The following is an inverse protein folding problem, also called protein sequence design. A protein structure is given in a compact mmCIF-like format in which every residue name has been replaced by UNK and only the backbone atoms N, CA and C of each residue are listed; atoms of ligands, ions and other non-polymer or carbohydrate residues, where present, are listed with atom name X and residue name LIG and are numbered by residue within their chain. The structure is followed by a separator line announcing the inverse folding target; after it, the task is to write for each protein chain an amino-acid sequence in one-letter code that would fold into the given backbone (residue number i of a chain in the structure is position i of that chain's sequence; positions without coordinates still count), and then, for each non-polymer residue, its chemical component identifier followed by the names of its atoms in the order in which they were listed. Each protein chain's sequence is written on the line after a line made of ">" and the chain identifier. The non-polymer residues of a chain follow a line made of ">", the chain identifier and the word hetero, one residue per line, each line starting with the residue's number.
data_IF_454301841387
#
_entry.id   IF_454301841387
#
_cell.length_a   1.000
_cell.length_b   1.000
_cell.length_c   1.000
_cell.angle_alpha   90.00
_cell.angle_beta   90.00
_cell.angle_gamma   90.00
#
_symmetry.space_group_name_H-M   'P 1'
#
loop_
_entity.id
_entity.type
_entity.pdbx_description
1 polymer ?
#
# COMPACT_ATOMS: atom_id res chain seq x y z
N UNK A 1 67.70 46.07 23.47
CA UNK A 1 67.65 46.50 22.03
C UNK A 1 66.43 46.14 21.40
N UNK A 2 65.54 46.51 20.92
CA UNK A 2 65.11 47.59 19.77
C UNK A 2 65.49 47.00 19.00
N UNK A 3 64.04 46.75 17.53
CA UNK A 3 63.13 47.38 17.67
C UNK A 3 62.43 46.23 15.76
N UNK A 4 61.06 46.00 16.51
CA UNK A 4 60.42 46.50 15.27
C UNK A 4 60.05 46.41 13.78
N UNK A 5 59.01 45.55 13.43
CA UNK A 5 58.50 45.65 12.38
C UNK A 5 56.48 44.76 12.35
N UNK A 6 56.01 46.28 12.88
CA UNK A 6 54.56 45.97 13.08
C UNK A 6 54.01 45.82 11.57
N UNK A 7 53.33 44.98 11.07
CA UNK A 7 51.91 45.72 10.50
C UNK A 7 50.80 44.20 10.14
N UNK A 8 49.63 44.71 11.04
CA UNK A 8 48.30 44.92 10.56
C UNK A 8 47.98 43.11 10.53
N UNK A 9 47.20 42.26 11.69
CA UNK A 9 45.88 41.79 11.10
C UNK A 9 45.25 42.25 12.27
N UNK A 10 44.23 43.38 12.05
CA UNK A 10 42.88 43.24 12.86
C UNK A 10 41.92 42.10 13.13
N UNK A 11 41.42 41.51 13.91
CA UNK A 11 40.26 40.52 14.06
C UNK A 11 39.15 40.88 13.90
N UNK A 12 38.80 40.60 12.67
CA UNK A 12 37.69 40.80 12.08
C UNK A 12 36.30 39.87 12.61
N UNK A 13 35.63 40.38 13.13
CA UNK A 13 34.14 40.16 13.27
C UNK A 13 33.49 40.57 12.88
N UNK A 14 31.94 40.50 13.00
CA UNK A 14 31.65 39.36 12.14
C UNK A 14 30.70 39.79 10.93
N UNK A 15 30.91 38.94 9.81
CA UNK A 15 29.74 39.06 8.43
C UNK A 15 28.47 38.31 9.29
N UNK A 16 27.67 39.54 9.55
CA UNK A 16 26.31 39.20 9.47
C UNK A 16 26.10 38.80 8.31
N UNK A 17 25.77 37.18 7.89
CA UNK A 17 25.41 36.44 7.21
C UNK A 17 23.87 37.25 7.08
N UNK A 18 23.23 38.35 6.80
CA UNK A 18 22.05 38.46 6.16
C UNK A 18 21.35 36.94 5.79
N UNK A 19 20.35 36.67 6.48
CA UNK A 19 19.97 35.82 5.66
C UNK A 19 18.87 36.89 4.60
N UNK A 20 19.27 36.10 3.09
CA UNK A 20 18.63 36.74 2.72
C UNK A 20 17.62 35.74 2.66
N UNK A 21 16.50 36.60 2.83
CA UNK A 21 14.69 35.33 3.08
C UNK A 21 14.77 35.58 1.46
N UNK A 22 15.08 34.83 0.91
CA UNK A 22 14.27 34.36 -0.28
C UNK A 22 12.87 34.05 -0.19
N UNK A 23 11.97 35.02 -0.73
CA UNK A 23 10.67 34.86 -0.52
C UNK A 23 10.47 33.05 -1.25
N UNK A 24 9.54 32.08 -0.21
CA UNK A 24 9.59 30.99 -0.67
C UNK A 24 8.77 31.47 -1.86
N UNK A 25 9.22 31.04 -3.39
CA UNK A 25 8.09 31.13 -4.06
C UNK A 25 6.76 30.43 -4.17
N UNK A 26 5.75 31.12 -4.06
CA UNK A 26 4.69 30.05 -3.98
C UNK A 26 4.84 28.87 -5.02
N UNK A 27 5.31 27.52 -3.92
CA UNK A 27 5.16 26.58 -5.06
C UNK A 27 3.78 26.59 -6.10
N UNK A 28 4.42 25.71 -7.53
CA UNK A 28 2.97 25.71 -8.40
C UNK A 28 2.07 24.68 -7.42
N UNK A 29 1.32 25.47 -7.50
CA UNK A 29 -0.08 24.94 -7.05
C UNK A 29 -0.56 23.57 -7.68
N UNK A 30 0.33 22.52 -8.17
CA UNK A 30 -0.42 22.09 -9.91
C UNK A 30 0.39 20.41 -9.05
N UNK A 31 0.40 19.93 -8.40
CA UNK A 31 0.41 18.74 -7.58
C UNK A 31 -0.65 18.37 -7.28
N UNK A 32 -0.35 16.40 -6.60
CA UNK A 32 -1.31 15.80 -5.88
C UNK A 32 -0.21 14.75 -5.94
N UNK A 33 0.07 14.49 -4.12
CA UNK A 33 0.45 13.94 -3.62
C UNK A 33 -0.45 12.42 -3.44
N UNK A 34 0.65 11.30 -4.16
CA UNK A 34 0.50 10.18 -4.24
C UNK A 34 1.53 9.24 -3.08
N UNK A 35 0.51 8.11 -2.61
CA UNK A 35 0.97 7.73 -1.64
C UNK A 35 1.66 6.19 -1.59
N UNK A 36 0.94 5.53 -3.04
CA UNK A 36 0.86 4.96 -3.72
C UNK A 36 2.31 4.11 -4.36
N UNK A 37 2.18 3.26 -4.63
CA UNK A 37 3.38 2.71 -4.94
C UNK A 37 4.15 3.15 -6.96
N UNK A 38 2.24 2.86 -7.47
CA UNK A 38 2.65 3.04 -8.89
C UNK A 38 1.85 4.52 -9.49
N UNK A 39 0.90 5.07 -8.35
CA UNK A 39 0.26 6.52 -8.96
C UNK A 39 -1.48 5.12 -8.84
N UNK A 40 -1.26 4.40 -8.07
CA UNK A 40 -3.28 3.36 -8.03
C UNK A 40 -3.88 4.41 -7.23
N UNK A 41 -3.61 5.20 -6.38
CA UNK A 41 -4.41 5.64 -5.98
C UNK A 41 -5.17 7.38 -6.83
N UNK A 42 -3.97 8.22 -7.60
CA UNK A 42 -4.11 8.80 -8.37
C UNK A 42 -5.46 8.28 -9.35
N UNK A 43 -5.50 7.44 -10.18
CA UNK A 43 -6.31 6.34 -10.67
C UNK A 43 -7.40 6.33 -10.49
N UNK A 44 -7.66 5.71 -8.87
CA UNK A 44 -8.83 5.87 -8.31
C UNK A 44 -9.74 7.07 -8.03
N UNK A 45 -8.44 7.92 -7.67
CA UNK A 45 -8.77 9.79 -7.31
C UNK A 45 -9.66 9.98 -8.59
N UNK A 46 -9.02 9.80 -9.51
CA UNK A 46 -10.08 10.12 -11.06
C UNK A 46 -11.17 9.38 -11.00
N UNK A 47 -11.70 7.84 -10.44
CA UNK A 47 -12.70 7.08 -10.44
C UNK A 47 -13.65 7.95 -9.76
N UNK A 48 -13.14 8.25 -8.46
CA UNK A 48 -13.81 8.25 -7.25
C UNK A 48 -14.08 10.10 -7.40
N UNK A 49 -13.96 10.82 -8.70
CA UNK A 49 -13.54 12.48 -8.61
C UNK A 49 -15.09 12.87 -7.83
N UNK A 50 -15.91 12.45 -8.08
CA UNK A 50 -17.56 13.47 -7.47
C UNK A 50 -17.76 12.81 -6.02
N UNK A 51 -16.72 12.04 -5.23
CA UNK A 51 -17.47 11.42 -4.25
C UNK A 51 -16.67 11.35 -3.47
N UNK A 52 -17.20 12.33 -2.02
CA UNK A 52 -16.62 13.21 -0.95
C UNK A 52 -16.12 12.35 -0.21
N UNK A 53 -16.97 10.93 0.31
CA UNK A 53 -16.57 9.85 1.52
C UNK A 53 -16.81 8.83 0.76
N UNK A 54 -15.99 7.87 1.05
CA UNK A 54 -16.24 6.41 0.81
C UNK A 54 -15.32 5.23 2.04
N UNK A 55 -15.86 3.73 1.43
CA UNK A 55 -15.33 2.64 2.35
C UNK A 55 -14.35 1.92 1.38
N UNK A 56 -13.18 1.53 1.99
CA UNK A 56 -12.21 0.55 1.48
C UNK A 56 -11.73 -0.58 2.01
N UNK A 57 -11.49 -1.33 1.93
CA UNK A 57 -10.95 -2.19 1.79
C UNK A 57 -8.96 -2.82 1.42
N UNK A 58 -8.60 -2.83 2.55
CA UNK A 58 -6.77 -3.16 2.19
C UNK A 58 -5.96 -4.32 2.51
N UNK A 59 -6.15 -5.14 1.66
CA UNK A 59 -5.95 -6.69 1.90
C UNK A 59 -3.88 -6.47 2.07
N UNK A 60 -3.08 -6.71 2.85
CA UNK A 60 -2.14 -6.84 2.62
C UNK A 60 -1.69 -5.03 2.68
N UNK A 61 -2.14 -4.01 3.62
CA UNK A 61 -1.71 -2.83 3.53
C UNK A 61 -0.44 -2.55 4.12
N UNK A 62 0.42 -3.48 4.77
CA UNK A 62 1.68 -3.12 4.67
C UNK A 62 2.40 -1.94 5.71
N UNK A 63 2.17 -0.65 5.24
CA UNK A 63 2.21 0.66 6.08
C UNK A 63 1.44 1.45 5.84
N UNK A 64 0.93 2.30 6.92
CA UNK A 64 -0.30 2.94 6.86
C UNK A 64 -0.34 4.53 5.81
N UNK A 65 0.89 4.58 5.08
CA UNK A 65 1.46 5.58 4.10
C UNK A 65 1.72 5.45 3.21
N UNK A 66 3.22 4.87 3.71
CA UNK A 66 4.37 4.01 2.44
C UNK A 66 3.34 3.43 1.57
N UNK A 67 3.49 3.43 0.01
CA UNK A 67 2.78 2.52 -0.32
C UNK A 67 1.68 2.18 -0.32
N UNK A 68 0.83 3.01 -0.13
CA UNK A 68 -0.70 2.61 0.23
C UNK A 68 -1.44 3.23 -0.30
N UNK A 69 -2.05 2.44 -1.10
CA UNK A 69 -3.33 2.96 -1.90
C UNK A 69 -4.67 3.53 -1.32
N UNK A 70 -4.51 3.44 0.17
CA UNK A 70 -5.86 3.84 1.03
C UNK A 70 -5.56 5.19 1.55
N UNK A 71 -4.15 5.56 1.90
CA UNK A 71 -4.09 6.83 2.64
C UNK A 71 -4.06 8.03 2.02
N UNK A 72 -4.39 8.56 1.21
CA UNK A 72 -4.58 9.85 -0.06
C UNK A 72 -6.17 9.41 0.45
N UNK A 73 -6.73 8.90 0.32
CA UNK A 73 -8.80 8.56 0.88
C UNK A 73 -8.77 9.11 2.06
N UNK A 74 -8.11 8.03 3.15
CA UNK A 74 -7.89 8.66 4.37
C UNK A 74 -7.59 9.62 4.90
N UNK A 75 -6.78 10.64 4.31
CA UNK A 75 -6.85 12.61 4.40
C UNK A 75 -8.03 12.95 3.85
N UNK A 76 -8.83 12.52 2.90
CA UNK A 76 -10.00 13.16 2.56
C UNK A 76 -11.60 12.49 3.52
N UNK A 77 -11.14 11.86 4.53
CA UNK A 77 -12.11 11.45 5.29
C UNK A 77 -12.93 10.26 4.87
N UNK A 78 -12.12 9.45 4.03
CA UNK A 78 -12.65 8.01 3.79
C UNK A 78 -12.33 6.87 4.88
N UNK A 79 -12.69 6.28 5.27
CA UNK A 79 -12.51 5.01 6.43
C UNK A 79 -12.44 3.62 5.95
N UNK A 80 -11.62 2.75 6.33
CA UNK A 80 -11.69 1.55 6.03
C UNK A 80 -11.25 0.44 6.90
N UNK A 81 -10.91 -0.98 6.30
CA UNK A 81 -10.28 -2.30 6.90
C UNK A 81 -9.21 -1.76 6.26
N UNK A 82 -7.84 -2.03 7.37
CA UNK A 82 -6.53 -2.24 6.74
C UNK A 82 -6.22 -3.74 7.55
N UNK A 83 -5.76 -4.82 6.68
CA UNK A 83 -5.80 -5.44 7.02
C UNK A 83 -3.89 -6.62 6.47
N UNK A 84 -3.29 -6.96 7.31
CA UNK A 84 -1.78 -7.31 7.51
C UNK A 84 -1.26 -8.45 7.83
N UNK A 85 -0.79 -9.75 7.58
CA UNK A 85 -0.38 -10.73 8.29
C UNK A 85 0.80 -10.17 8.97
N UNK A 86 1.57 -9.36 9.00
CA UNK A 86 2.94 -9.10 10.00
C UNK A 86 2.83 -8.21 10.46
N UNK A 87 3.01 -9.46 12.06
CA UNK A 87 3.30 -9.28 13.17
C UNK A 87 3.39 -7.86 13.53
N UNK A 88 3.06 -7.36 14.96
CA UNK A 88 3.18 -5.81 15.45
C UNK A 88 2.56 -5.04 14.42
N UNK A 89 2.33 -4.89 12.92
CA UNK A 89 2.20 -4.27 11.68
C UNK A 89 0.77 -3.15 12.10
N UNK A 90 -0.23 -3.55 12.61
CA UNK A 90 -1.40 -2.35 12.95
C UNK A 90 -1.15 -1.60 13.93
N UNK A 91 0.06 -1.63 15.29
CA UNK A 91 0.64 -0.69 16.20
C UNK A 91 0.64 1.02 15.56
N UNK A 92 1.44 0.92 14.58
CA UNK A 92 1.60 2.32 13.14
C UNK A 92 -0.18 2.60 12.84
N UNK A 93 -0.48 1.44 12.52
CA UNK A 93 -1.60 1.77 12.16
C UNK A 93 -2.79 2.44 13.06
N UNK A 94 -2.74 1.77 13.71
CA UNK A 94 -4.12 2.36 15.49
C UNK A 94 -3.76 4.10 15.89
N UNK A 95 -1.83 4.11 15.46
CA UNK A 95 -1.35 5.79 15.76
C UNK A 95 -2.04 6.54 14.93
N UNK A 96 -1.45 5.74 13.71
CA UNK A 96 -1.56 7.23 12.19
C UNK A 96 -3.27 7.13 11.32
N UNK A 97 -3.81 6.07 11.93
CA UNK A 97 -5.44 5.52 11.57
C UNK A 97 -5.92 5.29 12.23
N UNK A 98 -6.37 6.10 13.41
CA UNK A 98 -7.28 5.36 14.57
C UNK A 98 -8.73 5.34 13.91
N UNK A 99 -9.30 5.85 12.76
CA UNK A 99 -10.62 6.02 12.19
C UNK A 99 -11.06 4.83 11.34
N UNK A 100 -9.66 3.78 11.38
CA UNK A 100 -9.80 2.95 10.29
C UNK A 100 -10.02 1.41 11.42
N UNK A 101 -10.65 0.09 10.74
CA UNK A 101 -10.50 -1.07 11.44
C UNK A 101 -9.12 -1.76 11.52
N UNK A 102 -8.24 -1.76 12.00
CA UNK A 102 -7.40 -2.36 11.78
C UNK A 102 -6.98 -3.31 12.04
N UNK A 103 -6.26 -4.64 10.95
CA UNK A 103 -6.70 -6.16 11.76
C UNK A 103 -5.37 -6.80 11.47
N UNK A 104 -4.79 -7.35 12.26
CA UNK A 104 -3.44 -8.42 12.25
C UNK A 104 -3.69 -9.59 11.85
N UNK A 105 -4.37 -9.94 10.75
CA UNK A 105 -4.78 -11.23 10.14
C UNK A 105 -4.18 -11.89 8.71
N UNK A 106 -3.92 -12.82 9.36
CA UNK A 106 -3.82 -13.24 7.75
C UNK A 106 -4.86 -13.55 6.59
N UNK A 107 -4.83 -13.31 5.23
CA UNK A 107 -5.48 -13.42 4.08
C UNK A 107 -5.56 -14.57 3.07
N UNK A 108 -6.01 -16.12 3.01
CA UNK A 108 -6.12 -17.04 2.13
C UNK A 108 -7.28 -17.39 2.09
N UNK A 109 -7.22 -18.58 1.20
CA UNK A 109 -8.31 -19.26 0.36
C UNK A 109 -9.19 -20.23 1.53
N UNK A 110 -8.64 -20.45 2.46
CA UNK A 110 -8.98 -21.58 3.33
C UNK A 110 -8.60 -21.11 4.95
N UNK A 111 -9.41 -22.10 6.14
CA UNK A 111 -8.53 -21.71 7.64
C UNK A 111 -7.34 -22.95 7.30
N UNK A 112 -5.99 -22.42 7.30
CA UNK A 112 -5.10 -23.22 7.32
C UNK A 112 -3.71 -22.33 8.39
N UNK A 113 -2.66 -22.78 8.22
CA UNK A 113 -1.34 -22.24 8.83
C UNK A 113 -0.56 -22.28 7.42
N UNK A 114 0.06 -21.75 7.67
CA UNK A 114 0.94 -20.93 6.34
C UNK A 114 2.23 -20.57 7.04
N UNK A 115 3.45 -20.56 6.53
CA UNK A 115 4.67 -19.96 7.20
C UNK A 115 4.83 -18.56 6.27
N UNK A 116 5.21 -17.81 7.30
CA UNK A 116 5.24 -16.23 6.98
C UNK A 116 6.78 -16.17 6.61
N UNK A 117 6.99 -15.71 5.88
CA UNK A 117 8.86 -15.25 5.87
C UNK A 117 8.64 -13.57 5.96
N UNK A 118 9.20 -13.09 7.09
CA UNK A 118 9.66 -11.67 7.11
C UNK A 118 11.11 -11.26 6.97
N UNK A 119 11.10 -10.48 6.39
CA UNK A 119 12.34 -9.78 5.81
C UNK A 119 12.38 -8.52 6.32
N UNK A 120 13.84 -7.70 6.35
CA UNK A 120 14.42 -6.47 6.50
C UNK A 120 13.64 -5.31 5.93
N UNK A 121 13.33 -5.39 4.81
CA UNK A 121 12.45 -4.43 3.66
C UNK A 121 11.16 -5.40 4.08
N UNK A 122 10.54 -5.04 4.98
CA UNK A 122 8.85 -5.79 5.39
C UNK A 122 7.99 -5.67 3.95
N UNK A 123 8.27 -4.45 3.04
CA UNK A 123 7.48 -4.80 1.03
C UNK A 123 7.66 -5.97 0.80
N UNK A 124 9.07 -7.00 0.88
CA UNK A 124 9.11 -8.26 0.58
C UNK A 124 9.07 -9.33 1.56
N UNK A 125 8.02 -8.95 2.83
CA UNK A 125 7.53 -10.29 3.58
C UNK A 125 6.28 -10.50 2.85
N UNK A 126 6.21 -12.04 3.41
CA UNK A 126 4.89 -12.78 2.91
C UNK A 126 4.49 -14.21 3.23
N UNK A 127 3.71 -14.73 2.18
CA UNK A 127 3.68 -16.51 2.43
C UNK A 127 4.25 -17.34 0.98
N UNK A 128 4.99 -16.32 -0.18
CA UNK A 128 5.49 -17.21 -1.19
C UNK A 128 7.07 -17.47 -0.80
N UNK A 129 6.78 -19.26 -0.42
CA UNK A 129 8.57 -19.19 -0.68
C UNK A 129 8.79 -19.31 -1.54
N UNK A 130 8.65 -19.23 -2.70
CA UNK A 130 9.66 -19.33 -4.38
C UNK A 130 9.95 -17.33 -4.45
N UNK A 131 9.25 -16.59 -4.01
CA UNK A 131 9.53 -15.41 -3.53
C UNK A 131 10.59 -14.75 -2.64
N UNK A 132 10.20 -15.52 -1.37
CA UNK A 132 11.27 -15.53 -0.33
C UNK A 132 12.87 -16.07 -0.55
N UNK A 133 12.86 -17.37 -1.01
CA UNK A 133 14.11 -17.97 -1.79
C UNK A 133 15.22 -17.17 -2.42
N UNK A 134 14.19 -16.47 -3.33
CA UNK A 134 14.61 -15.36 -4.29
C UNK A 134 15.47 -14.32 -3.76
N UNK A 135 14.51 -13.50 -2.70
CA UNK A 135 14.63 -12.69 -2.07
C UNK A 135 16.18 -12.57 -0.71
N UNK A 136 16.21 -13.99 -0.53
CA UNK A 136 17.29 -14.42 0.13
C UNK A 136 18.65 -14.46 -0.28
N UNK A 137 18.70 -14.83 -2.03
CA UNK A 137 19.76 -14.46 -2.34
C UNK A 137 20.56 -13.12 -3.18
N UNK A 138 19.72 -12.21 -3.12
CA UNK A 138 19.96 -10.67 -3.27
C UNK A 138 20.50 -10.01 -1.68
N UNK A 139 21.85 -9.60 -1.84
CA UNK A 139 22.49 -9.25 -0.86
C UNK A 139 22.28 -8.19 0.14
N UNK A 140 21.48 -7.79 -0.03
CA UNK A 140 20.63 -6.39 0.96
C UNK A 140 18.97 -6.78 1.39
N UNK A 141 18.84 -7.62 1.05
CA UNK A 141 17.70 -8.40 1.97
C UNK A 141 17.84 -9.46 3.16
N UNK A 142 17.11 -9.33 4.20
CA UNK A 142 18.10 -10.47 4.86
C UNK A 142 16.36 -10.83 5.91
N UNK A 143 16.44 -12.48 5.56
CA UNK A 143 15.06 -13.28 6.54
C UNK A 143 15.50 -12.83 7.70
N UNK A 144 14.36 -12.11 8.38
CA UNK A 144 14.69 -11.87 10.12
C UNK A 144 13.61 -12.86 10.65
N UNK A 145 12.69 -13.20 10.27
CA UNK A 145 11.85 -14.72 11.22
C UNK A 145 11.20 -15.61 9.78
N UNK A 146 10.90 -16.46 10.11
CA UNK A 146 9.61 -17.25 9.77
C UNK A 146 8.70 -18.26 10.94
N UNK A 147 7.30 -17.80 10.45
CA UNK A 147 6.35 -18.18 11.50
C UNK A 147 5.41 -18.89 11.35
N UNK A 148 4.76 -19.50 11.58
CA UNK A 148 3.69 -20.51 11.23
C UNK A 148 2.39 -19.04 11.89
N UNK A 149 1.37 -18.86 10.39
CA UNK A 149 0.49 -17.76 10.84
C UNK A 149 -0.88 -18.35 10.32
N UNK A 150 -1.76 -18.47 11.42
CA UNK A 150 -3.05 -18.52 10.81
C UNK A 150 -3.74 -17.48 9.60
N UNK A 151 -4.26 -18.55 8.51
CA UNK A 151 -5.00 -17.52 7.38
C UNK A 151 -6.40 -17.68 7.53
N UNK A 152 -7.12 -17.09 6.94
CA UNK A 152 -8.39 -16.97 6.87
C UNK A 152 -9.05 -16.44 5.47
N UNK A 153 -10.48 -16.75 5.18
CA UNK A 153 -10.94 -16.51 4.21
C UNK A 153 -10.98 -15.18 4.09
N UNK A 154 -11.53 -14.23 3.17
CA UNK A 154 -11.63 -12.69 3.48
C UNK A 154 -13.14 -12.70 3.65
N UNK A 155 -13.94 -13.40 2.76
CA UNK A 155 -15.27 -13.45 3.38
C UNK A 155 -15.66 -13.69 4.82
N UNK A 156 -15.40 -14.29 5.53
CA UNK A 156 -14.99 -14.39 7.06
C UNK A 156 -14.97 -13.38 7.63
N UNK A 157 -13.61 -12.55 7.01
CA UNK A 157 -13.41 -11.59 8.38
C UNK A 157 -14.57 -10.10 7.64
N UNK A 158 -14.79 -9.99 6.12
CA UNK A 158 -15.57 -9.08 5.70
C UNK A 158 -17.08 -9.53 6.52
N UNK A 159 -17.14 -10.65 7.19
CA UNK A 159 -18.75 -11.12 7.94
C UNK A 159 -18.46 -10.53 9.57
N UNK A 160 -17.52 -10.26 10.10
CA UNK A 160 -16.83 -9.95 11.33
C UNK A 160 -16.62 -8.64 11.46
N UNK A 161 -16.06 -8.17 10.71
CA UNK A 161 -15.91 -6.46 10.87
C UNK A 161 -15.87 -5.57 10.17
N UNK A 162 -17.12 -5.70 8.96
CA UNK A 162 -17.17 -5.11 8.21
C UNK A 162 -18.55 -4.30 8.76
N UNK A 163 -18.10 -2.95 8.87
CA UNK A 163 -19.96 -2.08 9.30
C UNK A 163 -21.13 -2.83 8.78
N UNK A 164 -22.26 -2.77 9.28
CA UNK A 164 -23.63 -3.32 9.30
C UNK A 164 -24.19 -2.31 7.71
N UNK A 165 -24.58 -2.64 7.01
CA UNK A 165 -24.76 -1.90 5.53
C UNK A 165 -24.10 -1.31 5.15
N UNK A 166 -22.74 -1.12 5.32
CA UNK A 166 -21.52 -0.36 4.71
C UNK A 166 -21.12 -1.32 3.07
N UNK A 167 -21.40 -0.11 2.50
CA UNK A 167 -20.88 -0.60 0.75
C UNK A 167 -19.48 -0.20 0.82
N UNK A 168 -18.84 -1.56 0.14
CA UNK A 168 -17.01 -1.31 0.07
C UNK A 168 -17.17 -0.08 -1.73
N UNK A 169 -16.13 0.36 -1.21
CA UNK A 169 -15.45 1.39 -2.55
C UNK A 169 -15.15 0.55 -3.84
N UNK A 170 -13.87 0.49 -3.24
CA UNK A 170 -12.66 -0.62 -3.58
C UNK A 170 -12.07 -1.41 -2.72
N UNK A 171 -11.46 -2.58 -3.11
CA UNK A 171 -10.84 -3.47 -2.88
C UNK A 171 -9.47 -2.97 -2.56
N UNK A 172 -8.46 -3.33 -2.28
CA UNK A 172 -7.19 -3.67 -2.53
C UNK A 172 -6.48 -5.22 -2.22
N UNK A 173 -5.92 -5.25 -3.26
CA UNK A 173 -5.29 -6.73 -2.24
C UNK A 173 -3.74 -6.90 -3.34
N UNK A 174 -3.14 -7.04 -2.05
CA UNK A 174 -1.25 -7.46 -2.58
C UNK A 174 -0.89 -7.81 -1.36
N UNK A 175 -0.83 -9.06 -1.30
CA UNK A 175 -0.31 -9.71 -0.02
C UNK A 175 0.75 -11.06 -0.87
N UNK A 176 1.70 -10.47 -1.83
CA UNK A 176 3.08 -10.97 -2.03
C UNK A 176 3.10 -12.20 -2.83
N UNK A 177 2.16 -12.60 -3.08
CA UNK A 177 1.78 -14.30 -3.85
C UNK A 177 0.90 -15.40 -3.70
N UNK A 178 0.08 -14.42 -2.50
CA UNK A 178 -1.40 -15.09 -2.18
C UNK A 178 -3.05 -14.38 -3.12
N UNK A 179 -2.35 -13.50 -3.98
CA UNK A 179 -3.65 -12.75 -4.27
C UNK A 179 -5.15 -12.81 -5.15
N UNK A 180 -4.48 -14.38 -5.92
CA UNK A 180 -5.46 -15.07 -6.34
C UNK A 180 -6.20 -15.84 -5.31
N UNK A 181 -5.49 -16.71 -4.08
CA UNK A 181 -6.30 -17.17 -2.98
C UNK A 181 -7.53 -16.04 -2.35
N UNK A 182 -6.94 -14.91 -1.95
CA UNK A 182 -7.42 -13.91 -1.69
C UNK A 182 -8.60 -13.28 -2.48
N UNK A 183 -8.99 -13.34 -3.86
CA UNK A 183 -9.86 -13.55 -5.05
C UNK A 183 -10.42 -14.44 -4.30
N UNK A 184 -10.72 -15.75 -4.29
CA UNK A 184 -11.09 -17.01 -4.53
C UNK A 184 -12.32 -16.64 -2.80
N UNK A 185 -11.53 -16.20 -1.68
CA UNK A 185 -11.72 -16.35 -0.71
C UNK A 185 -13.05 -15.26 -0.78
N UNK A 186 -12.83 -14.58 -1.27
CA UNK A 186 -14.01 -13.11 -1.02
C UNK A 186 -15.48 -14.23 -1.42
N UNK A 187 -16.61 -13.51 -0.95
CA UNK A 187 -18.14 -13.26 -1.34
C UNK A 187 -18.07 -12.55 -2.58
N UNK A 188 -18.20 -12.71 -3.69
CA UNK A 188 -18.62 -12.00 -5.04
C UNK A 188 -20.09 -11.37 -4.86
N UNK A 189 -20.92 -12.37 -4.53
CA UNK A 189 -22.82 -12.21 -4.23
C UNK A 189 -22.60 -11.07 -3.07
N UNK A 190 -22.34 -11.12 -1.75
CA UNK A 190 -22.09 -10.03 -0.89
C UNK A 190 -21.35 -9.08 -0.88
N UNK A 191 -19.90 -9.29 -0.90
CA UNK A 191 -19.31 -7.77 -1.10
C UNK A 191 -18.61 -7.51 -2.26
N UNK A 192 -19.33 -6.72 -2.79
CA UNK A 192 -19.07 -6.24 -4.28
C UNK A 192 -18.69 -4.65 -4.35
N UNK A 193 -17.49 -4.66 -4.14
CA UNK A 193 -16.91 -3.32 -4.84
C UNK A 193 -17.52 -2.69 -5.98
N UNK A 194 -16.86 -1.47 -6.16
CA UNK A 194 -17.46 -0.72 -7.42
C UNK A 194 -15.77 -1.04 -8.20
N UNK A 195 -14.45 -1.06 -7.39
CA UNK A 195 -13.36 -1.17 -8.43
C UNK A 195 -12.25 -2.19 -7.03
N UNK A 196 -11.59 -2.69 -7.87
CA UNK A 196 -11.14 -3.84 -7.41
C UNK A 196 -9.38 -4.32 -7.93
N UNK A 197 -8.76 -3.86 -6.92
CA UNK A 197 -7.01 -3.96 -7.63
C UNK A 197 -6.51 -5.02 -6.78
N UNK A 198 -5.48 -5.33 -7.77
CA UNK A 198 -5.16 -7.10 -7.38
C UNK A 198 -3.78 -6.80 -7.88
N UNK A 199 -2.67 -6.75 -7.09
CA UNK A 199 -1.99 -7.33 -7.50
C UNK A 199 -1.09 -8.59 -8.58
N UNK A 200 -0.37 -8.02 -9.34
CA UNK A 200 0.19 -9.67 -10.67
C UNK A 200 1.52 -9.61 -11.06
N UNK A 201 2.48 -9.54 -10.56
CA UNK A 201 3.87 -9.49 -10.53
C UNK A 201 4.28 -10.03 -12.15
N UNK A 202 3.32 -10.71 -12.54
CA UNK A 202 3.52 -11.32 -13.76
C UNK A 202 3.57 -10.93 -15.04
N UNK A 203 2.61 -10.30 -15.30
CA UNK A 203 2.30 -9.57 -16.14
C UNK A 203 2.79 -8.41 -16.69
N UNK A 204 3.66 -8.24 -17.75
CA UNK A 204 4.51 -7.28 -18.55
C UNK A 204 3.98 -6.04 -19.39
N UNK A 205 2.66 -6.74 -20.15
CA UNK A 205 1.85 -6.48 -20.71
C UNK A 205 0.36 -6.06 -20.84
N UNK A 206 -0.44 -5.37 -21.78
CA UNK A 206 -2.05 -5.11 -21.35
C UNK A 206 -2.74 -6.48 -21.99
N UNK A 207 -2.07 -7.27 -22.77
CA UNK A 207 -2.55 -8.27 -23.64
C UNK A 207 -1.82 -9.51 -22.92
N UNK A 208 -1.36 -9.78 -22.36
CA UNK A 208 -0.80 -10.82 -21.02
C UNK A 208 -1.45 -10.64 -19.80
N UNK A 209 -2.05 -9.41 -19.18
CA UNK A 209 -3.02 -8.89 -18.01
C UNK A 209 -4.44 -9.36 -18.58
N UNK A 210 -4.62 -9.00 -19.56
CA UNK A 210 -6.20 -9.65 -20.43
C UNK A 210 -6.04 -11.03 -20.22
N UNK A 211 -5.47 -12.17 -19.99
CA UNK A 211 -5.47 -13.35 -20.18
C UNK A 211 -4.93 -13.85 -18.95
N UNK A 212 -4.71 -13.45 -18.00
CA UNK A 212 -3.87 -13.58 -16.60
C UNK A 212 -5.20 -14.44 -16.19
N UNK A 213 -4.60 -14.88 -15.04
CA UNK A 213 -5.78 -16.18 -13.79
C UNK A 213 -6.69 -15.51 -13.11
N UNK A 214 -6.01 -13.92 -12.85
CA UNK A 214 -6.61 -13.05 -12.19
C UNK A 214 -7.31 -12.09 -12.76
N UNK A 215 -7.46 -12.09 -14.20
CA UNK A 215 -8.28 -11.39 -15.03
C UNK A 215 -9.69 -12.29 -15.40
N UNK A 216 -8.88 -13.57 -16.17
CA UNK A 216 -10.38 -14.65 -16.00
C UNK A 216 -11.34 -14.91 -15.42
N UNK A 217 -10.96 -14.69 -13.58
CA UNK A 217 -11.79 -14.55 -12.51
C UNK A 217 -12.38 -13.91 -12.65
N UNK A 218 -11.99 -12.42 -12.32
CA UNK A 218 -13.30 -11.03 -12.44
C UNK A 218 -13.99 -11.21 -13.36
N UNK A 219 -13.63 -11.35 -14.56
CA UNK A 219 -14.78 -11.66 -16.00
C UNK A 219 -15.93 -12.72 -15.30
N UNK A 220 -15.46 -13.82 -14.46
CA UNK A 220 -16.25 -14.67 -14.61
C UNK A 220 -17.06 -14.02 -13.49
N UNK A 221 -16.52 -13.37 -12.21
CA UNK A 221 -17.42 -12.09 -11.19
C UNK A 221 -18.54 -11.32 -11.60
N UNK A 222 -18.38 -10.87 -13.34
CA UNK A 222 -18.86 -9.70 -14.08
C UNK A 222 -18.06 -8.88 -13.94
N UNK A 223 -16.47 -8.44 -13.69
CA UNK A 223 -16.34 -7.80 -13.67
C UNK A 223 -15.06 -6.93 -15.08
N UNK A 224 -14.78 -6.46 -15.54
CA UNK A 224 -13.85 -5.77 -16.53
C UNK A 224 -12.60 -5.19 -16.18
N UNK A 225 -11.78 -5.67 -17.06
CA UNK A 225 -10.19 -4.88 -16.49
C UNK A 225 -10.47 -3.44 -17.20
N UNK A 226 -10.26 -2.30 -16.46
CA UNK A 226 -10.28 -0.97 -16.74
C UNK A 226 -8.94 -0.63 -17.10
N UNK A 227 -7.93 -0.90 -16.42
CA UNK A 227 -6.55 -0.51 -16.59
C UNK A 227 -5.36 -1.30 -15.27
N UNK A 228 -4.41 -0.94 -15.89
CA UNK A 228 -3.32 -1.37 -14.87
C UNK A 228 -2.30 -0.47 -14.36
N UNK A 229 -1.55 -0.76 -13.78
CA UNK A 229 0.11 0.15 -13.21
C UNK A 229 1.18 -0.83 -13.51
N UNK A 230 2.24 -1.03 -12.60
CA UNK A 230 3.48 -1.23 -13.37
C UNK A 230 3.15 -2.94 -12.76
N UNK A 231 2.46 -2.99 -12.00
CA UNK A 231 2.22 -4.52 -11.25
C UNK A 231 0.60 -4.94 -10.97
N UNK A 232 -0.15 -3.64 -10.54
CA UNK A 232 -1.70 -3.95 -10.04
C UNK A 232 -2.22 -4.06 -11.37
N UNK A 233 -2.80 -5.20 -11.45
CA UNK A 233 -4.33 -4.54 -12.38
C UNK A 233 -5.51 -4.47 -11.63
N UNK A 234 -7.08 -3.09 -12.62
CA UNK A 234 -7.46 -2.77 -12.07
C UNK A 234 -8.66 -2.94 -12.63
N UNK A 235 -9.70 -3.67 -11.49
CA UNK A 235 -11.16 -4.13 -11.91
C UNK A 235 -12.17 -3.28 -12.01
N UNK A 236 -13.43 -3.06 -12.88
CA UNK A 236 -14.73 -2.49 -13.08
C UNK A 236 -15.78 -3.17 -12.79
N UNK A 237 -16.59 -3.05 -11.64
CA UNK A 237 -17.81 -3.92 -11.55
C UNK A 237 -18.77 -3.58 -13.13
N UNK A 238 -18.77 -4.31 -13.59
CA UNK A 238 -19.77 -4.26 -14.96
C UNK A 238 -21.49 -3.33 -14.13
#
# INVERSE_FOLDING_TARGET
>A
MVSTLKQIFRPYKPFLAKFINFPKRPEPIYYKNSYSQEGEDMILSRFFEDKKNGFYVDVGAHHPQRFSNTYYFYLRGWHGINIDAMPASMNLFNELRPNDINLEIAISDTRQKLIYYAFNEPACSGFCKELADTYSQVPHYKKIFEKEIQTYPLSEVLDEYLPLNQTIDFINIDVEGLDSQVLISNNWEKYRPTIVLVEDLQQTSMEEANESKVARFMREQNYKLYGKTVCTLIFKKN
#
